data_IF_097664555726
#
_entry.id   IF_097664555726
#
_cell.length_a   1.000
_cell.length_b   1.000
_cell.length_c   1.000
_cell.angle_alpha   90.00
_cell.angle_beta   90.00
_cell.angle_gamma   90.00
#
_symmetry.space_group_name_H-M   'P 1'
#
loop_
_entity.id
_entity.type
_entity.pdbx_description
1 polymer ?
#
# COMPACT_ATOMS: atom_id res chain seq x y z
N UNK A 1 -35.43 12.71 -21.25
CA UNK A 1 -34.38 10.84 -20.91
C UNK A 1 -33.30 11.18 -21.30
N UNK A 2 -32.37 11.55 -19.86
CA UNK A 2 -30.73 11.34 -20.50
C UNK A 2 -30.33 9.90 -20.41
N UNK A 3 -30.03 9.34 -20.95
CA UNK A 3 -29.10 8.15 -21.44
C UNK A 3 -28.52 7.73 -19.85
N UNK A 4 -27.98 6.44 -19.23
CA UNK A 4 -27.81 6.27 -18.16
C UNK A 4 -26.06 6.43 -18.93
N UNK A 5 -25.26 7.10 -18.31
CA UNK A 5 -23.77 7.36 -18.91
C UNK A 5 -23.38 6.48 -18.26
N UNK A 6 -23.23 5.33 -18.57
CA UNK A 6 -22.51 4.31 -18.02
C UNK A 6 -20.93 4.44 -18.31
N UNK A 7 -20.53 5.79 -17.20
CA UNK A 7 -19.05 5.67 -16.42
C UNK A 7 -18.70 4.15 -16.60
N UNK A 8 -17.97 4.04 -17.44
CA UNK A 8 -16.91 3.02 -17.67
C UNK A 8 -15.45 3.49 -16.69
N UNK A 9 -15.87 2.56 -15.72
CA UNK A 9 -14.99 3.00 -14.19
C UNK A 9 -14.84 1.88 -13.22
N UNK A 10 -13.58 1.69 -13.27
CA UNK A 10 -12.85 0.62 -12.27
C UNK A 10 -12.75 1.32 -10.96
N UNK A 11 -13.51 0.78 -9.88
CA UNK A 11 -13.61 1.05 -8.38
C UNK A 11 -12.98 -0.03 -7.96
N UNK A 12 -11.48 0.44 -7.02
CA UNK A 12 -10.37 -0.03 -6.55
C UNK A 12 -10.13 0.33 -4.78
N UNK A 13 -9.71 -0.24 -4.03
CA UNK A 13 -9.35 -0.41 -2.62
C UNK A 13 -7.94 0.91 -3.10
N UNK A 14 -7.93 1.83 -2.19
CA UNK A 14 -6.37 2.79 -2.52
C UNK A 14 -5.20 1.89 -1.97
N UNK A 15 -5.07 0.86 -1.04
CA UNK A 15 -4.03 0.01 -0.62
C UNK A 15 -3.66 -1.07 -1.71
N UNK A 16 -4.53 -1.60 -2.55
CA UNK A 16 -4.86 -2.84 -3.45
C UNK A 16 -3.75 -2.19 -5.05
N UNK A 17 -4.32 -0.98 -5.16
CA UNK A 17 -3.72 -0.10 -6.40
C UNK A 17 -2.14 0.11 -6.08
N UNK A 18 -1.99 0.83 -4.92
CA UNK A 18 -0.69 1.13 -4.13
C UNK A 18 0.59 -0.35 -4.49
N UNK A 19 -0.58 -1.42 -3.55
CA UNK A 19 0.89 -2.40 -4.03
C UNK A 19 1.09 -3.26 -4.88
N UNK A 20 -0.12 -2.83 -5.84
CA UNK A 20 -0.46 -2.97 -7.45
C UNK A 20 1.20 -2.51 -8.79
N UNK A 21 0.86 -1.57 -8.00
CA UNK A 21 1.99 -0.85 -8.67
C UNK A 21 3.24 -0.36 -8.20
N UNK A 22 3.34 -0.50 -7.13
CA UNK A 22 4.86 -1.19 -6.57
C UNK A 22 4.86 -2.55 -7.09
N UNK A 23 4.34 -3.55 -7.29
CA UNK A 23 4.84 -4.92 -7.72
C UNK A 23 4.90 -4.79 -8.98
N UNK A 24 4.43 -3.80 -9.57
CA UNK A 24 4.47 -3.50 -11.28
C UNK A 24 5.96 -2.84 -11.50
N UNK A 25 6.71 -1.90 -10.46
CA UNK A 25 7.74 -1.61 -10.63
C UNK A 25 8.93 -2.32 -9.80
N UNK A 26 8.35 -3.70 -9.51
CA UNK A 26 9.53 -4.39 -8.84
C UNK A 26 10.95 -4.81 -9.80
N UNK A 27 11.86 -4.93 -9.42
CA UNK A 27 13.10 -5.20 -10.25
C UNK A 27 12.69 -6.26 -11.32
N UNK A 28 12.21 -7.45 -10.53
CA UNK A 28 11.69 -8.59 -11.01
C UNK A 28 10.81 -8.68 -12.22
N UNK A 29 9.27 -8.01 -11.88
CA UNK A 29 8.82 -7.35 -13.23
C UNK A 29 9.26 -6.75 -13.97
N UNK A 30 9.68 -5.49 -13.82
CA UNK A 30 10.85 -4.87 -14.96
C UNK A 30 11.88 -5.64 -15.73
N UNK A 31 12.73 -7.05 -15.25
CA UNK A 31 13.11 -7.38 -16.29
C UNK A 31 12.48 -8.03 -16.93
N UNK A 32 11.85 -8.83 -16.68
CA UNK A 32 10.89 -9.62 -17.27
C UNK A 32 10.33 -8.90 -18.39
N UNK A 33 9.73 -7.81 -17.95
CA UNK A 33 9.24 -6.52 -18.98
C UNK A 33 10.29 -6.41 -20.30
N UNK A 34 11.60 -5.86 -20.08
CA UNK A 34 12.52 -5.98 -20.44
C UNK A 34 12.68 -7.11 -21.40
N UNK A 35 12.80 -8.34 -21.10
CA UNK A 35 13.39 -9.90 -22.15
C UNK A 35 12.09 -9.95 -23.10
N UNK A 36 10.56 -9.62 -22.78
CA UNK A 36 9.40 -9.66 -22.99
C UNK A 36 9.51 -8.72 -24.63
N UNK A 37 10.05 -7.33 -24.10
CA UNK A 37 10.07 -6.16 -25.33
C UNK A 37 11.17 -6.63 -26.45
N UNK A 38 12.40 -6.78 -25.66
CA UNK A 38 13.61 -7.32 -26.61
C UNK A 38 13.13 -8.26 -27.35
N UNK A 39 12.61 -9.24 -27.07
CA UNK A 39 12.10 -10.52 -27.89
C UNK A 39 11.32 -10.15 -28.63
N UNK A 40 9.93 -9.49 -28.50
CA UNK A 40 8.82 -8.92 -29.25
C UNK A 40 9.59 -7.91 -30.39
N UNK A 41 10.32 -7.36 -30.12
CA UNK A 41 11.13 -6.40 -31.20
C UNK A 41 12.10 -7.15 -31.99
N UNK A 42 12.59 -8.13 -31.70
CA UNK A 42 13.59 -9.25 -32.62
C UNK A 42 14.88 -8.56 -32.28
N UNK A 43 15.03 -7.66 -31.19
CA UNK A 43 16.67 -7.31 -30.96
C UNK A 43 17.07 -8.32 -30.10
N UNK A 44 16.73 -9.35 -29.89
CA UNK A 44 17.51 -10.44 -28.85
C UNK A 44 17.25 -11.66 -29.99
N UNK A 45 18.50 -11.75 -30.55
CA UNK A 45 18.52 -12.80 -31.72
C UNK A 45 19.17 -13.92 -30.38
N UNK A 46 18.02 -15.00 -29.97
CA UNK A 46 18.92 -16.33 -29.69
C UNK A 46 19.38 -17.06 -30.62
N UNK A 47 20.72 -16.91 -30.17
CA UNK A 47 22.30 -17.71 -30.95
C UNK A 47 21.99 -19.44 -30.70
N UNK A 48 21.18 -19.97 -31.35
CA UNK A 48 20.72 -21.16 -30.98
C UNK A 48 21.83 -22.17 -30.97
N UNK A 49 22.62 -22.08 -29.43
CA UNK A 49 23.32 -23.02 -29.00
C UNK A 49 23.02 -23.96 -28.48
N UNK A 50 22.67 -25.29 -28.24
CA UNK A 50 22.18 -26.13 -27.85
C UNK A 50 21.48 -26.82 -26.44
N UNK A 51 21.89 -25.42 -25.66
CA UNK A 51 20.99 -25.37 -24.05
C UNK A 51 19.41 -25.01 -23.99
N UNK A 52 19.11 -25.51 -23.24
CA UNK A 52 18.21 -24.47 -21.97
C UNK A 52 18.40 -23.59 -21.62
N UNK A 53 18.38 -22.38 -22.07
CA UNK A 53 18.20 -21.16 -21.90
C UNK A 53 17.01 -20.50 -21.44
N UNK A 54 16.88 -19.76 -20.75
CA UNK A 54 15.50 -19.04 -20.70
C UNK A 54 15.33 -18.17 -21.17
N UNK A 55 16.32 -17.61 -22.51
CA UNK A 55 16.01 -16.99 -23.92
C UNK A 55 15.64 -17.78 -24.36
N UNK A 56 15.26 -18.87 -24.57
CA UNK A 56 14.24 -19.86 -25.50
C UNK A 56 12.57 -19.74 -25.26
N UNK A 57 12.46 -19.56 -23.99
CA UNK A 57 10.90 -19.72 -23.68
C UNK A 57 9.99 -18.80 -24.83
N UNK A 58 9.10 -18.99 -25.22
CA UNK A 58 8.49 -18.45 -26.24
C UNK A 58 7.75 -17.42 -25.58
N UNK A 59 7.47 -15.91 -26.25
CA UNK A 59 7.00 -14.79 -25.33
C UNK A 59 5.49 -15.21 -24.38
N UNK A 60 5.09 -15.88 -25.02
CA UNK A 60 3.30 -15.88 -24.81
C UNK A 60 3.51 -16.89 -23.09
N UNK A 61 4.72 -17.77 -23.04
CA UNK A 61 4.92 -18.13 -21.56
C UNK A 61 5.37 -16.98 -21.04
N UNK A 62 6.49 -16.21 -21.03
CA UNK A 62 6.95 -15.31 -20.01
C UNK A 62 5.56 -14.08 -20.00
N UNK A 63 4.47 -14.25 -20.83
CA UNK A 63 3.58 -13.47 -20.47
C UNK A 63 2.58 -14.44 -18.94
N UNK A 64 2.77 -15.19 -19.78
CA UNK A 64 1.97 -15.78 -18.34
C UNK A 64 2.73 -16.53 -16.65
N UNK A 65 4.02 -16.55 -17.18
CA UNK A 65 4.75 -16.41 -15.83
C UNK A 65 4.60 -14.90 -14.91
N UNK A 66 5.09 -13.66 -15.91
CA UNK A 66 4.30 -12.24 -15.61
C UNK A 66 3.09 -12.34 -14.67
N UNK A 67 2.06 -12.71 -15.54
CA UNK A 67 0.60 -13.15 -14.94
C UNK A 67 0.24 -13.81 -13.64
N UNK A 68 1.49 -14.50 -13.32
CA UNK A 68 1.51 -15.11 -11.48
C UNK A 68 2.66 -14.64 -11.53
N UNK A 69 3.39 -14.04 -11.88
CA UNK A 69 4.24 -13.48 -10.87
C UNK A 69 3.60 -12.08 -10.12
N UNK A 70 2.87 -11.72 -10.98
CA UNK A 70 2.72 -10.33 -10.46
C UNK A 70 1.44 -10.33 -9.14
N UNK A 71 0.46 -10.68 -8.98
CA UNK A 71 -0.13 -11.09 -7.79
C UNK A 71 0.49 -11.94 -6.79
N UNK A 72 1.41 -13.05 -6.75
CA UNK A 72 2.44 -13.09 -5.71
C UNK A 72 3.50 -11.92 -5.12
N UNK A 73 3.42 -11.21 -6.12
CA UNK A 73 4.89 -10.15 -5.52
C UNK A 73 4.05 -8.88 -4.78
N UNK A 74 2.28 -8.98 -5.01
CA UNK A 74 1.52 -7.71 -4.61
C UNK A 74 0.99 -8.61 -3.22
N UNK A 75 0.73 -9.67 -3.28
CA UNK A 75 0.06 -10.64 -1.71
C UNK A 75 1.53 -9.75 -1.08
N UNK A 76 2.39 -10.28 -1.29
CA UNK A 76 3.53 -10.57 -0.59
C UNK A 76 3.95 -9.01 0.31
N UNK A 77 4.13 -8.26 -0.45
CA UNK A 77 3.61 -6.27 -0.53
C UNK A 77 3.18 -6.31 0.54
N UNK A 78 1.84 -6.66 0.43
CA UNK A 78 0.10 -6.25 0.91
C UNK A 78 0.64 -7.61 2.56
N UNK A 79 1.43 -8.31 2.86
CA UNK A 79 2.08 -9.12 4.11
C UNK A 79 2.83 -8.63 4.65
N UNK A 80 3.68 -8.03 3.79
CA UNK A 80 4.83 -6.88 4.54
C UNK A 80 4.15 -5.83 5.68
N UNK A 81 3.15 -5.09 4.49
CA UNK A 81 2.70 -3.88 4.97
C UNK A 81 1.91 -3.97 5.98
N UNK A 82 0.73 -5.34 6.36
CA UNK A 82 0.39 -5.28 7.43
C UNK A 82 0.90 -6.07 8.49
N UNK A 83 1.88 -6.28 8.87
CA UNK A 83 3.01 -6.97 9.05
C UNK A 83 4.21 -5.45 9.65
N UNK A 84 3.98 -4.60 9.04
CA UNK A 84 5.03 -3.67 9.42
C UNK A 84 4.30 -2.53 10.02
N UNK A 85 2.64 -2.56 10.17
CA UNK A 85 1.47 -1.92 10.33
C UNK A 85 1.12 -2.57 12.23
N UNK A 86 0.94 -3.54 12.39
CA UNK A 86 1.21 -4.39 13.41
C UNK A 86 2.06 -4.42 14.54
N UNK A 87 3.31 -4.48 14.05
CA UNK A 87 4.32 -3.96 14.73
C UNK A 87 4.40 -2.36 14.91
N UNK A 88 4.14 -1.74 14.56
CA UNK A 88 3.98 -0.02 14.29
C UNK A 88 2.31 0.09 15.80
N UNK A 89 1.64 -1.11 15.34
CA UNK A 89 0.16 -0.96 16.53
C UNK A 89 1.36 -1.47 17.89
N UNK A 90 1.68 -2.23 17.88
CA UNK A 90 2.71 -3.30 19.28
C UNK A 90 4.05 -1.83 19.83
N UNK A 91 4.41 -1.60 18.89
CA UNK A 91 5.52 -0.66 19.39
C UNK A 91 4.54 0.91 20.45
N UNK A 92 3.68 1.34 19.74
CA UNK A 92 2.75 2.34 20.02
C UNK A 92 1.77 1.80 21.62
N UNK A 93 1.93 1.04 21.79
CA UNK A 93 1.33 0.12 22.88
C UNK A 93 2.01 0.05 23.61
N UNK A 94 3.44 -0.36 23.21
CA UNK A 94 4.60 -0.51 24.50
C UNK A 94 5.19 0.59 25.05
N UNK A 95 5.19 2.06 24.52
CA UNK A 95 5.13 3.13 24.83
C UNK A 95 4.39 3.58 26.03
N UNK A 96 3.37 3.10 26.42
CA UNK A 96 2.83 3.45 27.56
C UNK A 96 2.77 2.62 28.22
N UNK A 97 2.43 2.74 29.72
CA UNK A 97 2.60 2.29 30.96
C UNK A 97 1.55 1.37 31.20
N UNK A 98 1.49 0.17 31.60
CA UNK A 98 0.13 -0.41 32.05
C UNK A 98 -1.01 -0.07 32.71
N UNK A 99 -0.64 1.30 33.25
CA UNK A 99 -2.14 1.95 33.98
C UNK A 99 -2.51 2.61 32.54
N UNK A 100 -1.97 3.40 31.98
CA UNK A 100 -2.16 4.76 31.03
C UNK A 100 -2.41 3.82 29.69
N UNK A 101 -2.24 2.84 29.39
CA UNK A 101 -2.42 1.76 28.45
C UNK A 101 -4.01 1.09 29.00
N UNK A 102 -4.24 0.57 30.00
CA UNK A 102 -5.37 0.08 30.55
C UNK A 102 -6.66 1.18 30.29
N UNK A 103 -6.69 2.69 30.47
CA UNK A 103 -7.14 3.30 30.71
C UNK A 103 -7.59 4.21 29.01
N UNK A 104 -6.40 4.11 27.93
CA UNK A 104 -6.77 4.22 26.83
C UNK A 104 -7.68 3.35 25.84
N UNK A 105 -7.19 1.75 26.45
CA UNK A 105 -8.42 0.94 26.10
C UNK A 105 -9.41 0.74 26.63
N UNK A 106 -9.65 1.76 27.74
CA UNK A 106 -11.33 1.20 28.32
C UNK A 106 -11.72 3.10 27.48
N UNK A 107 -11.33 3.95 27.39
CA UNK A 107 -11.51 5.21 27.13
C UNK A 107 -11.75 5.35 25.71
N UNK A 108 -11.08 5.54 24.88
CA UNK A 108 -11.42 5.00 23.79
C UNK A 108 -11.13 3.37 22.53
N UNK A 109 -11.10 2.27 23.34
CA UNK A 109 -11.29 0.90 23.10
C UNK A 109 -9.99 0.58 22.20
N UNK A 110 -9.76 -1.00 21.77
CA UNK A 110 -9.08 -1.80 21.59
C UNK A 110 -8.23 -1.03 20.57
N UNK A 111 -8.59 -0.33 19.76
CA UNK A 111 -8.01 0.35 18.44
C UNK A 111 -7.11 1.26 18.31
N UNK A 112 -5.92 0.96 18.36
CA UNK A 112 -5.04 2.06 18.64
C UNK A 112 -4.30 3.50 18.09
N UNK A 113 -5.87 3.16 16.85
CA UNK A 113 -5.74 4.11 15.69
C UNK A 113 -6.60 5.58 16.26
N UNK A 114 -7.64 5.50 17.19
CA UNK A 114 -8.69 6.19 17.44
C UNK A 114 -7.91 6.87 18.92
N UNK A 115 -6.73 6.63 19.77
CA UNK A 115 -6.29 7.19 20.72
C UNK A 115 -5.85 8.74 20.38
N UNK A 116 -5.94 9.73 20.95
CA UNK A 116 -4.80 10.51 20.83
C UNK A 116 -3.86 10.91 20.14
N UNK A 117 -3.18 11.86 19.53
CA UNK A 117 -2.17 11.27 18.60
C UNK A 117 -0.92 11.52 19.62
N UNK A 118 -1.28 12.26 20.38
CA UNK A 118 -0.11 12.52 21.70
C UNK A 118 0.20 11.90 22.76
N UNK A 119 -0.17 10.66 22.32
CA UNK A 119 -0.07 9.43 23.04
C UNK A 119 1.23 8.77 24.27
N UNK A 120 2.30 9.42 24.09
CA UNK A 120 3.23 9.60 25.23
C UNK A 120 3.05 9.71 26.40
N UNK A 121 3.18 7.93 27.19
CA UNK A 121 2.53 8.13 28.82
C UNK A 121 3.50 9.29 29.27
N UNK A 122 2.67 9.74 30.08
CA UNK A 122 3.49 11.22 30.87
C UNK A 122 3.48 10.47 32.31
N UNK A 123 2.85 9.29 32.67
CA UNK A 123 3.17 8.76 33.49
C UNK A 123 4.66 7.87 34.43
N UNK A 124 5.82 8.64 33.71
CA UNK A 124 7.04 8.35 33.55
C UNK A 124 7.33 8.99 35.07
N UNK A 125 7.28 8.39 36.50
CA UNK A 125 7.54 8.57 37.90
C UNK A 125 9.12 8.78 37.68
N UNK A 126 9.73 9.93 37.44
CA UNK A 126 11.48 10.28 37.85
C UNK A 126 12.03 10.57 36.29
N UNK A 127 11.49 11.41 35.45
CA UNK A 127 12.55 12.12 34.68
C UNK A 127 12.85 13.41 35.66
N UNK A 128 13.71 13.04 36.51
CA UNK A 128 14.24 14.31 37.20
C UNK A 128 15.88 14.14 36.03
N UNK A 129 15.88 14.49 35.51
CA UNK A 129 16.68 15.38 33.93
C UNK A 129 17.86 15.00 34.30
N UNK A 130 18.62 13.50 34.49
CA UNK A 130 19.78 13.82 35.40
C UNK A 130 20.66 12.42 34.07
N UNK A 131 19.90 11.83 33.38
CA UNK A 131 20.42 10.13 32.61
C UNK A 131 20.01 9.84 31.07
N UNK A 132 19.62 10.48 30.25
CA UNK A 132 19.51 10.14 29.14
C UNK A 132 20.36 11.02 27.88
N UNK A 133 21.53 10.94 28.47
CA UNK A 133 22.45 12.09 26.90
C UNK A 133 22.22 11.35 25.58
N UNK A 134 21.98 12.23 25.33
CA UNK A 134 21.99 12.23 22.96
C UNK A 134 20.74 12.12 22.07
N UNK A 135 19.78 12.51 22.85
CA UNK A 135 18.67 12.97 21.86
C UNK A 135 18.23 14.03 21.71
N UNK A 136 19.01 15.23 22.64
CA UNK A 136 18.85 16.49 22.57
C UNK A 136 18.94 17.17 21.41
N UNK A 137 20.24 16.73 20.83
CA UNK A 137 20.80 17.78 19.77
C UNK A 137 20.38 17.63 18.19
N UNK A 138 18.80 17.27 18.16
CA UNK A 138 18.36 17.70 17.03
C UNK A 138 16.90 18.71 17.45
N UNK A 139 17.15 19.78 18.01
CA UNK A 139 15.69 20.38 18.32
C UNK A 139 16.35 21.51 18.27
N UNK A 140 17.31 22.06 17.36
CA UNK A 140 17.68 23.32 17.05
C UNK A 140 17.39 23.47 15.62
N UNK A 141 17.12 23.02 14.43
CA UNK A 141 16.10 22.86 13.49
C UNK A 141 14.52 23.35 14.34
N UNK A 142 14.14 24.45 13.90
CA UNK A 142 12.99 24.79 14.42
C UNK A 142 11.85 24.55 13.79
N UNK A 143 11.60 23.22 12.57
CA UNK A 143 10.68 22.16 12.15
C UNK A 143 10.22 21.98 13.51
N UNK A 144 8.83 22.25 13.86
CA UNK A 144 8.06 21.80 14.39
C UNK A 144 7.45 19.96 13.88
N UNK A 145 7.84 18.80 14.82
CA UNK A 145 7.83 17.94 14.55
C UNK A 145 6.19 17.46 13.71
N UNK A 146 6.40 16.68 12.69
CA UNK A 146 5.37 16.76 11.42
C UNK A 146 4.19 15.86 12.51
N UNK A 147 3.36 16.07 12.65
CA UNK A 147 2.52 15.58 12.89
C UNK A 147 2.40 13.86 12.76
N UNK A 148 2.27 12.89 13.20
CA UNK A 148 2.31 11.32 12.92
C UNK A 148 1.00 10.99 12.05
N UNK A 149 0.85 10.06 11.69
CA UNK A 149 -0.34 9.44 10.63
C UNK A 149 -1.66 9.32 11.63
N UNK A 150 -2.60 10.00 11.03
CA UNK A 150 -4.37 10.00 11.84
C UNK A 150 -5.00 9.14 11.85
N UNK A 151 -4.39 7.89 10.39
CA UNK A 151 -5.14 6.85 10.03
C UNK A 151 -4.15 5.69 9.81
N UNK A 152 -4.49 4.41 9.61
CA UNK A 152 -3.75 3.63 9.39
C UNK A 152 -3.33 3.71 7.78
N UNK A 153 -4.74 4.06 6.99
CA UNK A 153 -4.62 4.54 5.69
C UNK A 153 -3.31 5.67 5.20
N UNK A 154 -2.89 6.71 5.97
CA UNK A 154 -2.02 7.36 6.16
C UNK A 154 -0.59 6.99 6.38
N UNK A 155 -0.63 6.33 7.34
CA UNK A 155 0.62 5.53 7.64
C UNK A 155 1.07 4.77 6.78
N UNK A 156 0.15 3.83 6.11
CA UNK A 156 0.43 2.72 5.09
C UNK A 156 0.73 3.90 3.92
N UNK A 157 -0.01 4.80 3.38
CA UNK A 157 0.87 5.85 2.57
C UNK A 157 2.23 6.39 2.51
N UNK A 158 2.78 6.46 3.86
CA UNK A 158 3.95 6.86 4.32
C UNK A 158 4.80 5.43 4.07
N UNK A 159 4.55 4.84 4.78
CA UNK A 159 5.35 3.84 4.70
C UNK A 159 5.66 3.19 3.37
N UNK A 160 4.85 2.96 2.12
CA UNK A 160 4.88 3.00 1.03
C UNK A 160 5.37 4.19 0.01
N UNK A 161 5.31 5.28 0.61
CA UNK A 161 6.14 6.46 -0.12
C UNK A 161 7.58 5.94 -0.05
N UNK A 162 8.03 5.66 1.00
CA UNK A 162 9.56 5.76 1.22
C UNK A 162 10.51 4.53 0.71
N UNK A 163 9.32 3.21 0.49
CA UNK A 163 9.52 2.31 -0.44
C UNK A 163 9.27 2.72 -1.60
N UNK A 164 8.49 3.30 -2.61
CA UNK A 164 8.49 3.84 -3.69
C UNK A 164 9.22 4.67 -4.43
N UNK A 165 9.85 5.55 -3.13
CA UNK A 165 11.38 6.49 -3.41
C UNK A 165 12.62 5.75 -3.64
N UNK A 166 12.86 4.31 -2.79
CA UNK A 166 14.02 4.11 -2.88
C UNK A 166 13.79 3.40 -4.45
N UNK A 167 12.72 2.83 -4.80
CA UNK A 167 12.41 2.25 -6.08
C UNK A 167 12.59 2.96 -6.51
N UNK A 168 12.14 4.43 -7.12
CA UNK A 168 12.35 5.35 -8.45
C UNK A 168 13.91 5.98 -8.29
N UNK A 169 14.39 5.96 -6.90
CA UNK A 169 15.70 6.45 -6.68
C UNK A 169 16.90 5.36 -7.29
N UNK A 170 16.37 4.03 -7.46
CA UNK A 170 17.15 3.10 -8.34
C UNK A 170 17.27 3.13 -9.29
N UNK A 171 16.16 3.64 -10.44
CA UNK A 171 16.06 3.56 -11.71
C UNK A 171 16.62 5.02 -12.13
N UNK A 172 16.11 6.01 -11.82
CA UNK A 172 16.17 7.47 -12.27
C UNK A 172 17.43 8.17 -11.02
N UNK A 173 18.03 7.49 -10.46
CA UNK A 173 18.70 8.58 -9.39
C UNK A 173 18.22 9.01 -7.94
N UNK A 174 18.61 9.58 -7.36
CA UNK A 174 18.45 10.00 -6.28
C UNK A 174 17.28 11.33 -6.25
N UNK A 175 17.80 12.02 -7.03
CA UNK A 175 17.40 13.53 -7.47
C UNK A 175 16.20 13.27 -8.10
N UNK A 176 15.80 12.38 -8.51
CA UNK A 176 14.57 12.17 -9.46
C UNK A 176 13.47 11.63 -8.09
N UNK A 177 13.73 11.29 -6.91
CA UNK A 177 13.06 10.83 -5.85
C UNK A 177 12.54 11.70 -4.89
N UNK A 178 12.93 12.94 -4.88
CA UNK A 178 13.08 13.89 -4.15
C UNK A 178 11.25 14.54 -4.46
N UNK A 179 10.41 14.85 -3.51
CA UNK A 179 9.37 15.33 -2.84
C UNK A 179 8.39 13.96 -3.87
N UNK A 180 8.62 12.87 -4.48
CA UNK A 180 7.81 11.83 -4.87
C UNK A 180 7.08 10.97 -3.73
N UNK A 181 6.00 10.40 -4.19
CA UNK A 181 5.53 10.06 -2.74
C UNK A 181 4.65 8.13 -3.35
N UNK A 182 3.92 7.42 -2.88
CA UNK A 182 3.40 6.59 -3.59
C UNK A 182 2.23 7.17 -4.64
N UNK A 183 1.78 8.02 -4.34
CA UNK A 183 0.59 8.23 -5.50
C UNK A 183 1.56 8.72 -6.90
N UNK A 184 2.39 9.38 -6.32
CA UNK A 184 3.03 10.00 -8.09
C UNK A 184 3.53 8.47 -8.99
N UNK A 185 3.96 7.68 -7.82
CA UNK A 185 3.91 6.09 -8.79
C UNK A 185 2.99 5.53 -9.15
N UNK A 186 2.06 5.46 -8.27
CA UNK A 186 0.59 5.02 -9.00
C UNK A 186 0.13 5.91 -10.07
N UNK A 187 0.31 7.42 -10.19
CA UNK A 187 0.26 8.31 -11.39
C UNK A 187 1.41 7.67 -12.56
N UNK A 188 2.05 7.70 -12.97
CA UNK A 188 3.43 6.87 -13.53
C UNK A 188 2.89 5.59 -14.06
N UNK A 189 2.64 4.90 -13.50
CA UNK A 189 2.52 3.51 -13.80
C UNK A 189 1.12 3.53 -14.60
N UNK A 190 0.22 4.54 -13.80
CA UNK A 190 -1.79 4.15 -14.79
C UNK A 190 -0.87 5.38 -16.13
N UNK A 191 -0.38 6.24 -15.69
CA UNK A 191 -0.14 6.81 -17.27
C UNK A 191 0.56 6.05 -18.40
N UNK A 192 0.85 4.90 -18.02
CA UNK A 192 1.76 3.99 -19.32
C UNK A 192 0.29 3.19 -19.37
N UNK A 193 -1.10 3.08 -18.99
CA UNK A 193 -1.76 2.36 -19.20
C UNK A 193 -3.07 3.40 -19.52
N UNK A 194 -2.67 4.46 -20.25
CA UNK A 194 -3.72 5.61 -20.76
C UNK A 194 -4.79 6.24 -19.46
N UNK A 195 -4.12 5.62 -18.71
CA UNK A 195 -5.24 5.80 -17.54
C UNK A 195 -5.33 6.93 -16.01
N UNK A 196 -6.18 7.40 -15.76
CA UNK A 196 -6.07 8.31 -14.51
C UNK A 196 -6.50 7.96 -13.21
N UNK A 197 -6.15 8.48 -12.05
CA UNK A 197 -7.24 8.05 -10.54
C UNK A 197 -7.82 9.21 -10.60
N UNK A 198 -9.42 9.02 -10.33
CA UNK A 198 -10.45 10.02 -10.03
C UNK A 198 -10.68 9.62 -8.24
N UNK A 199 -10.64 10.59 -7.43
CA UNK A 199 -11.26 10.18 -5.93
C UNK A 199 -12.53 10.00 -6.41
N UNK A 200 -14.16 9.20 -5.61
CA UNK A 200 -15.29 9.62 -5.58
C UNK A 200 -15.57 10.63 -4.56
N UNK A 201 -15.33 11.81 -4.77
CA UNK A 201 -15.49 12.50 -4.13
C UNK A 201 -17.75 12.58 -3.55
N UNK A 202 -17.86 11.42 -2.72
CA UNK A 202 -19.00 10.67 -2.15
C UNK A 202 -20.24 11.79 -2.75
N UNK A 203 -20.95 11.91 -3.43
CA UNK A 203 -21.82 13.40 -3.98
C UNK A 203 -22.60 13.24 -2.57
N UNK A 204 -22.28 14.26 -1.76
CA UNK A 204 -22.94 14.61 -0.53
C UNK A 204 -22.71 16.23 -0.30
N UNK A 205 -23.62 16.80 -0.95
CA UNK A 205 -24.25 17.93 -1.21
C UNK A 205 -24.29 18.55 0.48
N UNK A 206 -23.93 17.83 1.77
CA UNK A 206 -23.80 18.06 2.89
C UNK A 206 -22.25 18.80 3.39
N UNK A 207 -22.32 19.54 2.68
CA UNK A 207 -21.43 21.04 2.59
C UNK A 207 -21.21 21.58 4.50
N UNK A 208 -20.45 20.37 5.65
CA UNK A 208 -20.14 20.55 6.37
C UNK A 208 -19.33 19.54 7.38
N UNK A 209 -17.61 19.54 6.73
CA UNK A 209 -16.70 19.29 6.94
C UNK A 209 -15.28 18.74 6.43
N UNK A 210 -14.74 19.81 5.70
CA UNK A 210 -13.34 19.89 5.13
C UNK A 210 -12.22 18.99 5.72
N UNK A 211 -11.87 18.00 6.29
CA UNK A 211 -10.46 17.21 6.44
C UNK A 211 -10.37 16.26 6.72
N UNK A 212 -11.93 14.94 6.75
CA UNK A 212 -11.66 13.69 6.91
C UNK A 212 -11.76 13.14 5.76
N UNK A 213 -11.17 12.89 4.90
CA UNK A 213 -11.60 11.43 4.12
C UNK A 213 -11.72 10.34 5.09
N UNK A 214 -13.19 10.08 4.54
CA UNK A 214 -13.32 8.76 5.78
C UNK A 214 -12.53 7.69 4.84
N UNK A 215 -11.79 6.88 6.13
CA UNK A 215 -11.58 5.40 6.06
C UNK A 215 -12.17 4.49 5.05
N UNK A 216 -11.88 4.25 3.67
CA UNK A 216 -13.14 3.69 3.00
C UNK A 216 -13.61 4.08 1.53
N UNK A 217 -13.08 5.61 1.63
CA UNK A 217 -13.53 6.17 0.28
C UNK A 217 -12.34 5.01 -1.16
N UNK A 218 -13.45 4.38 -2.17
CA UNK A 218 -12.90 3.85 -2.99
C UNK A 218 -12.02 4.71 -4.12
N UNK A 219 -11.35 4.14 -4.92
CA UNK A 219 -10.70 4.89 -5.91
C UNK A 219 -11.60 4.66 -7.59
N UNK A 220 -12.09 5.41 -8.11
CA UNK A 220 -12.02 5.25 -9.74
C UNK A 220 -11.09 5.42 -10.46
N UNK A 221 -10.77 4.11 -11.06
CA UNK A 221 -9.81 4.31 -12.27
C UNK A 221 -10.18 5.38 -13.71
N UNK A 222 -10.34 5.42 -14.02
CA UNK A 222 -10.87 5.89 -15.77
C UNK A 222 -9.20 5.99 -16.74
N UNK A 223 -9.67 5.75 -17.71
CA UNK A 223 -9.21 6.04 -19.54
C UNK A 223 -9.07 7.75 -19.00
N UNK A 224 -8.02 7.97 -20.09
CA UNK A 224 -7.17 9.37 -19.87
C UNK A 224 -8.42 9.81 -21.33
N UNK A 225 -8.30 11.47 -20.87
CA UNK A 225 -9.22 11.56 -22.05
C UNK A 225 -8.73 12.29 -23.09
N UNK A 226 -9.63 11.69 -24.58
CA UNK A 226 -8.74 11.63 -25.97
C UNK A 226 -9.19 13.24 -25.95
N UNK A 227 -7.95 13.56 -26.37
CA UNK A 227 -7.58 15.06 -26.69
C UNK A 227 -8.92 16.02 -27.66
N UNK A 228 -9.58 17.00 -27.04
CA UNK A 228 -11.13 17.57 -27.96
C UNK A 228 -10.53 17.51 -29.64
N UNK A 229 -9.91 17.59 -30.14
CA UNK A 229 -9.37 17.90 -31.43
C UNK A 229 -10.12 16.80 -32.71
N UNK A 230 -10.56 15.46 -32.00
CA UNK A 230 -10.82 14.64 -33.08
C UNK A 230 -12.84 14.18 -32.71
N UNK A 231 -12.52 14.29 -34.30
CA UNK A 231 -14.60 13.86 -34.32
C UNK A 231 -14.08 12.38 -33.92
N UNK A 232 -13.71 11.79 -33.29
CA UNK A 232 -14.11 10.25 -32.53
C UNK A 232 -15.89 10.20 -32.42
N UNK A 233 -15.95 8.70 -33.18
CA UNK A 233 -17.05 8.01 -32.71
C UNK A 233 -17.23 7.48 -31.55
N UNK A 234 -18.34 7.83 -30.57
CA UNK A 234 -18.37 7.60 -29.38
C UNK A 234 -18.70 5.99 -28.98
N UNK A 235 -18.91 5.48 -29.78
CA UNK A 235 -19.11 3.83 -30.22
C UNK A 235 -17.35 3.40 -30.12
N UNK A 236 -16.33 3.89 -30.56
CA UNK A 236 -14.76 3.26 -30.50
C UNK A 236 -14.24 4.10 -29.23
N UNK A 237 -14.50 4.94 -28.97
CA UNK A 237 -14.36 5.72 -27.30
C UNK A 237 -14.71 4.53 -26.56
N UNK A 238 -16.06 4.25 -26.18
CA UNK A 238 -16.24 3.28 -25.42
C UNK A 238 -15.83 2.20 -25.49
N UNK A 239 -15.56 1.78 -26.79
CA UNK A 239 -14.95 -0.01 -26.78
C UNK A 239 -13.35 0.71 -26.58
N UNK A 240 -12.67 1.65 -26.33
CA UNK A 240 -11.33 1.96 -26.69
C UNK A 240 -11.18 1.96 -24.87
N UNK A 241 -12.22 2.82 -24.20
CA UNK A 241 -11.99 3.10 -23.00
C UNK A 241 -12.28 1.13 -22.31
N UNK A 242 -12.84 0.75 -22.41
CA UNK A 242 -13.62 -0.79 -21.89
C UNK A 242 -12.34 -1.64 -22.03
N UNK A 243 -11.81 -1.68 -23.06
CA UNK A 243 -10.04 -2.33 -23.30
C UNK A 243 -9.13 -1.85 -22.51
N UNK A 244 -9.18 -0.31 -22.55
CA UNK A 244 -7.92 0.13 -21.53
C UNK A 244 -8.30 -0.50 -20.25
N UNK A 245 -9.20 -0.72 -19.82
CA UNK A 245 -9.68 -0.54 -18.63
C UNK A 245 -9.75 -2.05 -17.99
N UNK A 246 -9.94 -2.66 -19.07
CA UNK A 246 -9.99 -4.53 -18.58
C UNK A 246 -8.21 -4.84 -19.17
N UNK A 247 -7.73 -4.23 -20.24
CA UNK A 247 -5.79 -3.82 -19.97
C UNK A 247 -5.26 -3.74 -18.26
N UNK A 248 -5.78 -2.54 -17.76
CA UNK A 248 -5.42 -2.11 -16.42
C UNK A 248 -5.48 -3.11 -15.61
N UNK A 249 -7.04 -3.81 -15.76
CA UNK A 249 -7.14 -4.68 -14.48
C UNK A 249 -6.27 -6.09 -14.43
N UNK A 250 -6.41 -6.15 -15.80
CA UNK A 250 -5.25 -8.00 -16.07
C UNK A 250 -4.19 -7.50 -15.90
N UNK A 251 -3.62 -6.40 -15.99
CA UNK A 251 -1.96 -6.26 -16.28
C UNK A 251 -1.28 -5.69 -14.69
N UNK A 252 -2.30 -4.94 -13.67
CA UNK A 252 -2.21 -4.74 -12.69
C UNK A 252 -2.47 -5.77 -11.56
N UNK A 253 -3.07 -6.81 -11.92
CA UNK A 253 -3.55 -8.48 -11.28
C UNK A 253 -4.86 -7.43 -9.86
N UNK A 254 -5.65 -6.51 -10.47
CA UNK A 254 -6.42 -6.22 -9.64
C UNK A 254 -7.81 -6.88 -10.44
N UNK A 255 -8.21 -7.51 -8.94
CA UNK A 255 -9.63 -8.19 -8.44
C UNK A 255 -10.70 -7.31 -8.66
N UNK A 256 -11.79 -7.70 -9.20
CA UNK A 256 -13.26 -6.90 -8.62
C UNK A 256 -13.41 -7.05 -6.72
N UNK A 257 -12.80 -8.28 -6.35
CA UNK A 257 -13.56 -8.75 -5.07
C UNK A 257 -12.38 -7.86 -4.11
N UNK A 258 -11.73 -7.53 -4.40
CA UNK A 258 -10.93 -6.50 -3.77
C UNK A 258 -11.85 -5.36 -3.03
N UNK A 259 -12.58 -4.87 -4.15
CA UNK A 259 -13.82 -3.48 -3.43
C UNK A 259 -14.72 -4.38 -2.64
N UNK A 260 -14.99 -5.68 -2.50
CA UNK A 260 -16.11 -6.15 -1.78
C UNK A 260 -15.73 -5.92 0.19
N UNK A 261 -14.34 -6.79 0.07
CA UNK A 261 -14.16 -6.82 1.31
C UNK A 261 -13.57 -6.43 2.70
N UNK A 262 -13.21 -4.91 1.74
CA UNK A 262 -12.97 -3.61 2.78
C UNK A 262 -14.97 -3.04 3.35
N UNK A 263 -15.82 -3.46 2.50
CA UNK A 263 -17.00 -2.67 3.45
C UNK A 263 -17.60 -3.64 4.59
N UNK A 264 -16.90 -4.47 4.51
CA UNK A 264 -17.88 -5.48 5.39
C UNK A 264 -17.11 -5.59 7.20
N UNK A 265 -16.71 -4.36 7.06
CA UNK A 265 -15.58 -4.27 8.74
C UNK A 265 -17.23 -3.93 9.52
N UNK A 266 -17.49 -4.36 10.57
CA UNK A 266 -19.02 -4.05 11.01
C UNK A 266 -18.47 -2.80 11.62
N UNK A 267 -19.11 -1.66 11.59
CA UNK A 267 -19.37 -0.50 11.72
C UNK A 267 -19.72 -0.70 13.33
N UNK A 268 -19.03 -0.82 14.15
CA UNK A 268 -19.03 -0.55 15.75
C UNK A 268 -19.52 0.72 16.24
N UNK A 269 -21.25 0.88 15.86
CA UNK A 269 -22.00 1.93 16.58
C UNK A 269 -21.16 1.89 17.75
N UNK A 270 -20.48 3.40 18.22
CA UNK A 270 -20.47 3.12 19.65
C UNK A 270 -21.84 3.87 20.27
N UNK A 271 -22.44 2.83 21.22
CA UNK A 271 -23.49 3.16 21.62
C UNK A 271 -23.18 3.88 22.95
N UNK A 272 -23.43 4.85 22.50
CA UNK A 272 -23.44 5.47 23.76
C UNK A 272 -23.22 5.24 25.23
N UNK A 273 -22.46 4.91 25.80
CA UNK A 273 -23.02 3.89 27.25
C UNK A 273 -22.92 5.21 28.19
N UNK A 274 -24.00 5.76 28.39
CA UNK A 274 -24.65 6.06 30.50
C UNK A 274 -24.29 5.21 31.09
N UNK A 275 -23.11 5.30 31.32
CA UNK A 275 -22.79 4.52 32.86
C UNK A 275 -23.66 4.78 33.82
N UNK A 276 -24.60 3.79 34.35
CA UNK A 276 -25.35 3.96 35.88
C UNK A 276 -24.04 3.23 36.95
N UNK A 277 -23.77 4.04 38.22
CA UNK A 277 -23.30 3.53 39.37
C UNK A 277 -23.48 2.21 40.05
N UNK A 278 -22.71 1.34 39.71
CA UNK A 278 -22.70 -0.30 40.01
C UNK A 278 -21.33 -0.22 40.88
N UNK A 279 -21.36 -0.65 42.40
CA UNK A 279 -20.30 -0.72 43.04
C UNK A 279 -20.39 -2.33 42.80
N UNK A 280 -19.24 -2.62 42.58
CA UNK A 280 -19.09 -3.89 43.74
C UNK A 280 -17.31 -4.66 42.93
N UNK A 281 -16.80 -4.55 43.64
CA UNK A 281 -15.54 -5.33 44.08
C UNK A 281 -15.20 -6.45 44.11
N UNK A 282 -14.67 -7.31 42.97
CA UNK A 282 -14.17 -8.74 42.88
C UNK A 282 -13.29 -8.97 42.12
N UNK A 283 -11.96 -8.84 43.26
CA UNK A 283 -10.42 -9.66 41.86
C UNK A 283 -10.57 -10.57 41.70
N UNK A 284 -10.13 -10.24 40.46
CA UNK A 284 -9.96 -11.67 39.59
C UNK A 284 -8.68 -11.63 39.29
N UNK A 285 -7.66 -12.72 39.24
CA UNK A 285 -7.12 -13.31 39.43
C UNK A 285 -6.52 -13.65 37.72
N UNK A 286 -5.35 -13.20 37.50
CA UNK A 286 -5.24 -12.89 35.65
C UNK A 286 -4.63 -14.04 35.55
N UNK A 287 -4.57 -15.22 34.59
CA UNK A 287 -3.95 -16.20 33.95
C UNK A 287 -2.92 -15.60 32.94
N UNK A 288 -1.03 -16.03 33.55
CA UNK A 288 0.04 -15.77 32.83
C UNK A 288 -0.45 -16.41 31.19
N UNK A 289 -0.32 -15.28 30.27
CA UNK A 289 -0.01 -15.94 29.13
C UNK A 289 1.21 -15.52 28.42
N UNK A 290 1.78 -17.18 27.88
CA UNK A 290 3.05 -17.28 27.52
C UNK A 290 3.01 -16.69 26.01
N UNK A 291 3.44 -15.61 25.38
CA UNK A 291 4.02 -15.03 24.55
C UNK A 291 4.41 -16.19 23.53
N UNK A 292 3.68 -16.11 22.58
CA UNK A 292 3.95 -17.44 21.45
C UNK A 292 4.58 -16.25 20.42
N UNK A 293 6.09 -16.00 20.68
CA UNK A 293 6.80 -15.45 19.69
C UNK A 293 6.11 -15.72 17.94
N UNK A 294 6.04 -15.16 17.42
CA UNK A 294 5.54 -15.02 15.70
C UNK A 294 6.46 -15.75 14.72
N UNK A 295 6.42 -17.11 14.58
CA UNK A 295 7.13 -17.80 13.65
C UNK A 295 7.37 -16.80 12.56
N UNK A 296 8.73 -16.66 11.99
CA UNK A 296 9.45 -15.94 10.96
C UNK A 296 8.77 -17.26 9.43
N UNK A 297 8.58 -16.32 8.35
CA UNK A 297 8.10 -16.81 6.98
C UNK A 297 9.68 -18.32 6.97
N UNK A 298 9.63 -19.44 6.84
CA UNK A 298 10.50 -20.14 6.21
C UNK A 298 11.83 -19.55 5.33
N UNK A 299 12.77 -19.56 5.47
CA UNK A 299 13.95 -19.58 4.45
C UNK A 299 14.37 -19.81 3.02
N UNK A 300 13.25 -20.69 2.38
CA UNK A 300 13.29 -21.12 1.56
C UNK A 300 12.89 -20.53 0.70
N UNK A 301 11.74 -18.93 0.33
CA UNK A 301 11.27 -17.92 -0.48
C UNK A 301 12.84 -16.94 -0.74
N UNK A 302 13.49 -16.83 0.18
CA UNK A 302 14.83 -15.91 0.63
C UNK A 302 15.81 -16.52 -0.39
N UNK A 303 16.02 -17.99 -0.60
CA UNK A 303 17.06 -18.44 -1.08
C UNK A 303 16.81 -18.59 -2.43
N UNK A 304 15.24 -18.50 -3.04
CA UNK A 304 14.39 -18.50 -4.47
C UNK A 304 15.42 -17.24 -4.98
N UNK A 305 14.72 -16.18 -4.10
CA UNK A 305 14.99 -14.74 -4.73
C UNK A 305 16.97 -14.25 -4.54
N UNK A 306 17.45 -14.98 -3.60
CA UNK A 306 19.30 -14.68 -3.88
C UNK A 306 19.52 -15.69 -5.21
N UNK A 307 19.18 -16.99 -5.37
CA UNK A 307 19.28 -17.63 -6.21
C UNK A 307 19.58 -16.76 -7.76
N UNK A 308 18.04 -15.57 -8.26
CA UNK A 308 17.95 -14.89 -9.30
C UNK A 308 18.81 -13.84 -9.12
N UNK A 309 19.21 -13.07 -8.05
CA UNK A 309 19.93 -12.20 -8.36
C UNK A 309 21.45 -12.31 -8.58
N UNK A 310 21.98 -13.93 -8.36
CA UNK A 310 23.21 -14.07 -8.67
C UNK A 310 23.38 -14.47 -9.62
N UNK A 311 22.15 -15.13 -10.55
CA UNK A 311 22.18 -15.38 -12.22
C UNK A 311 22.39 -14.11 -12.91
N UNK A 312 21.71 -12.85 -12.39
CA UNK A 312 21.80 -11.35 -12.77
C UNK A 312 22.85 -11.03 -13.22
N UNK A 313 23.28 -10.90 -11.83
CA UNK A 313 24.95 -10.54 -11.77
C UNK A 313 26.09 -10.99 -12.40
N UNK A 314 25.94 -12.18 -12.63
CA UNK A 314 26.64 -13.38 -13.37
C UNK A 314 26.62 -12.84 -14.95
N UNK A 315 25.55 -12.36 -15.43
CA UNK A 315 25.57 -12.08 -16.57
C UNK A 315 25.45 -10.71 -17.07
N UNK A 316 25.95 -9.25 -16.49
CA UNK A 316 26.28 -8.50 -17.18
C UNK A 316 27.77 -8.24 -16.72
N UNK A 317 28.67 -8.48 -18.19
CA UNK A 317 30.07 -7.98 -18.30
C UNK A 317 30.04 -6.59 -17.99
#
# INVERSE_FOLDING_TARGET
MTPPSNDLRLTIAPSALMHASLASMSPELLTLNTIIHLRSSGSLKVASVSGTSILSIPPEILLVIRGHLLPLVTSHLTALSANALAAHEAMRRAQMCPNCLTYHTHVFGPNTWDWPKNGVCHCAPGRTSASFPRVLAHARTGSSPKPGPATPQEWLETYLSKRAKRLVAARHGPRASMGKGIWDLVTDVLREFECGVVRDEATGDEALSPGACASGALLCIVPAPLDSGSDVNSADVAWRNATTLRRVQRELGLTMADAEKDSHRPRVSHARFHEAPASHTKTVETPAIKAQSPSFPQPSVLLFLLSFVTIIALACP
#
